data_IF_948299610792
#
_entry.id   IF_948299610792
#
_cell.length_a   1.000
_cell.length_b   1.000
_cell.length_c   1.000
_cell.angle_alpha   90.00
_cell.angle_beta   90.00
_cell.angle_gamma   90.00
#
_symmetry.space_group_name_H-M   'P 1'
#
loop_
_entity.id
_entity.type
_entity.pdbx_description
1 polymer ?
#
# COMPACT_ATOMS: atom_id res chain seq x y z
N UNK A 1 16.55 -6.71 -7.76
CA UNK A 1 15.27 -6.62 -7.70
C UNK A 1 14.78 -7.16 -5.89
N UNK A 2 13.83 -6.76 -5.53
CA UNK A 2 13.37 -6.66 -3.70
C UNK A 2 11.60 -7.51 -5.13
N UNK A 3 11.17 -8.43 -4.15
CA UNK A 3 9.90 -8.99 -4.62
C UNK A 3 9.31 -9.21 -2.86
N UNK A 4 8.16 -9.51 -3.24
CA UNK A 4 7.01 -9.87 -1.99
C UNK A 4 7.62 -11.45 -2.05
N UNK A 5 7.25 -12.32 -0.49
CA UNK A 5 6.99 -13.45 -0.79
C UNK A 5 5.45 -13.64 0.30
N UNK A 6 5.29 -15.09 0.13
CA UNK A 6 5.12 -15.95 -1.25
C UNK A 6 4.26 -15.23 -2.24
N UNK A 7 4.34 -14.84 -3.31
CA UNK A 7 3.33 -15.37 -4.26
C UNK A 7 3.51 -15.96 -5.51
N UNK A 8 2.16 -16.32 -6.33
CA UNK A 8 2.69 -16.97 -7.50
C UNK A 8 4.02 -16.29 -8.94
N UNK A 9 3.45 -14.99 -8.60
CA UNK A 9 4.17 -13.83 -9.29
C UNK A 9 5.60 -14.17 -8.84
N UNK A 10 6.14 -14.94 -7.72
CA UNK A 10 7.49 -14.64 -7.19
C UNK A 10 8.34 -16.19 -7.40
N UNK A 11 7.49 -17.43 -7.93
CA UNK A 11 8.13 -18.44 -8.89
C UNK A 11 8.30 -18.14 -10.04
N UNK A 12 7.38 -16.98 -10.86
CA UNK A 12 8.23 -17.01 -12.24
C UNK A 12 9.06 -15.68 -12.50
N UNK A 13 8.88 -14.75 -11.68
CA UNK A 13 10.01 -14.09 -11.79
C UNK A 13 11.45 -14.56 -11.45
N UNK A 14 11.45 -16.06 -10.67
CA UNK A 14 12.85 -16.56 -10.19
C UNK A 14 13.04 -17.19 -11.45
N UNK A 15 12.03 -17.79 -11.57
CA UNK A 15 12.33 -18.86 -13.51
C UNK A 15 12.52 -18.10 -14.47
N UNK A 16 12.37 -16.48 -14.78
CA UNK A 16 12.34 -15.71 -15.76
C UNK A 16 14.14 -15.15 -15.36
N UNK A 17 14.35 -15.30 -14.03
CA UNK A 17 15.96 -14.48 -13.97
C UNK A 17 16.83 -16.07 -13.75
N UNK A 18 16.55 -17.19 -13.99
CA UNK A 18 17.43 -18.17 -14.23
C UNK A 18 17.18 -18.54 -15.77
N UNK A 19 16.16 -18.08 -16.58
CA UNK A 19 15.95 -18.34 -17.98
C UNK A 19 16.70 -17.28 -18.43
N UNK A 20 16.55 -16.16 -18.13
CA UNK A 20 17.75 -15.01 -19.16
C UNK A 20 19.01 -14.61 -18.34
N UNK A 21 19.63 -15.52 -17.45
CA UNK A 21 21.07 -15.70 -16.59
C UNK A 21 21.44 -14.18 -16.54
N UNK A 22 20.13 -13.43 -15.62
CA UNK A 22 20.19 -12.43 -15.12
C UNK A 22 21.42 -12.07 -13.98
N UNK A 23 22.12 -11.85 -14.09
CA UNK A 23 23.20 -11.56 -13.27
C UNK A 23 23.15 -10.24 -12.00
N UNK A 24 21.81 -9.76 -11.60
CA UNK A 24 21.09 -9.02 -10.26
C UNK A 24 20.84 -10.10 -9.72
N UNK A 25 21.23 -9.61 -8.21
CA UNK A 25 20.47 -10.26 -7.15
C UNK A 25 19.45 -10.28 -6.83
N UNK A 26 17.95 -11.21 -6.76
CA UNK A 26 16.67 -11.35 -6.44
C UNK A 26 16.69 -11.53 -4.65
N UNK A 27 16.53 -10.13 -4.31
CA UNK A 27 16.00 -10.39 -2.95
C UNK A 27 14.43 -10.35 -2.33
N UNK A 28 14.35 -11.56 -1.68
CA UNK A 28 13.05 -11.63 -1.29
C UNK A 28 12.92 -10.70 0.18
N UNK A 29 11.44 -10.03 0.32
CA UNK A 29 11.04 -9.15 0.83
C UNK A 29 9.70 -9.69 1.74
N UNK A 30 9.76 -9.77 2.77
CA UNK A 30 8.26 -9.95 3.85
C UNK A 30 7.77 -8.68 4.58
N UNK A 31 6.41 -8.65 5.50
CA UNK A 31 6.55 -7.31 6.39
C UNK A 31 7.24 -7.48 7.76
N UNK A 32 7.28 -8.74 8.08
CA UNK A 32 8.14 -9.44 9.59
C UNK A 32 9.16 -8.41 9.57
N UNK A 33 10.17 -8.54 7.98
CA UNK A 33 11.60 -7.35 8.61
C UNK A 33 11.23 -6.04 8.81
N UNK A 34 9.97 -5.49 8.71
CA UNK A 34 10.38 -3.86 9.46
C UNK A 34 9.06 -4.41 11.19
N UNK A 35 8.28 -5.75 11.57
CA UNK A 35 7.10 -5.35 12.43
C UNK A 35 7.96 -4.51 13.60
N UNK A 36 9.75 -4.80 14.22
CA UNK A 36 10.08 -4.31 15.17
C UNK A 36 9.69 -2.82 15.05
N UNK A 37 9.93 -2.02 13.87
CA UNK A 37 9.76 -0.93 13.77
C UNK A 37 8.17 -0.45 14.21
N UNK A 38 7.44 -1.29 13.47
CA UNK A 38 5.88 -0.55 13.46
C UNK A 38 5.69 -0.94 15.14
N UNK A 39 6.24 -1.71 15.94
CA UNK A 39 5.58 -1.76 17.54
C UNK A 39 6.22 -0.49 18.00
N UNK A 40 6.97 0.25 17.71
CA UNK A 40 8.01 1.72 18.64
C UNK A 40 7.55 2.84 17.77
N UNK A 41 6.38 2.74 16.48
CA UNK A 41 5.65 4.34 16.48
C UNK A 41 4.01 3.78 16.69
N UNK A 42 3.83 5.04 16.90
CA UNK A 42 2.33 5.28 16.93
C UNK A 42 1.78 6.30 15.56
N UNK A 43 1.74 5.43 14.17
CA UNK A 43 1.45 6.29 13.48
C UNK A 43 0.45 5.19 12.84
N UNK A 44 -0.81 6.13 11.89
CA UNK A 44 -2.14 5.38 11.28
C UNK A 44 -1.92 5.19 10.00
N UNK A 45 -0.43 6.10 9.14
CA UNK A 45 -0.68 5.54 7.98
C UNK A 45 0.00 4.11 7.64
N UNK A 46 0.72 3.70 8.55
CA UNK A 46 1.19 2.48 8.46
C UNK A 46 0.56 1.16 9.30
N UNK A 47 -0.77 1.45 9.32
CA UNK A 47 -1.41 0.12 9.62
C UNK A 47 -2.71 -0.64 8.69
N UNK A 48 -2.75 0.15 7.48
CA UNK A 48 -2.98 -0.49 6.17
C UNK A 48 -2.09 -1.58 5.87
N UNK A 49 -2.06 -2.89 5.30
CA UNK A 49 -1.52 -3.90 4.95
C UNK A 49 -0.67 -3.34 3.84
N UNK A 50 -1.05 -2.62 2.36
CA UNK A 50 -0.24 -2.16 1.36
C UNK A 50 1.00 -1.28 2.04
N UNK A 51 0.70 -0.31 2.99
CA UNK A 51 1.62 1.13 3.16
C UNK A 51 2.91 0.08 4.57
N UNK A 52 2.38 -0.79 5.39
CA UNK A 52 3.57 -2.11 5.84
C UNK A 52 4.24 -2.30 4.60
N UNK A 53 3.66 -3.32 3.58
CA UNK A 53 4.56 -3.85 2.67
C UNK A 53 5.29 -2.82 1.90
N UNK A 54 4.81 -1.57 1.79
CA UNK A 54 5.84 -0.54 1.08
C UNK A 54 6.89 -0.06 1.99
N UNK A 55 6.71 -0.16 3.65
CA UNK A 55 7.54 0.03 4.38
C UNK A 55 8.74 -1.44 4.52
N UNK A 56 8.30 -2.38 4.54
CA UNK A 56 9.19 -3.27 4.40
C UNK A 56 10.45 -3.12 3.22
N UNK A 57 9.82 -3.08 2.05
CA UNK A 57 11.16 -2.81 0.83
C UNK A 57 11.49 -1.73 1.11
N UNK A 58 11.25 -0.55 1.51
CA UNK A 58 11.99 0.63 1.79
C UNK A 58 12.87 0.32 2.94
N UNK A 59 12.54 -0.46 3.79
CA UNK A 59 13.49 -0.63 5.04
C UNK A 59 14.73 -1.77 4.82
N UNK A 60 14.12 -2.31 3.66
CA UNK A 60 15.11 -3.54 2.85
C UNK A 60 16.62 -2.77 2.47
N UNK A 61 15.83 -1.73 1.53
CA UNK A 61 16.79 -0.63 0.96
C UNK A 61 17.41 -0.11 2.00
N UNK A 62 17.09 0.65 2.86
CA UNK A 62 17.90 1.87 3.74
C UNK A 62 18.64 0.81 4.89
N UNK A 63 18.40 -0.52 4.89
CA UNK A 63 19.41 -1.49 5.62
C UNK A 63 20.72 -1.42 4.33
N UNK A 64 20.84 -1.37 3.65
CA UNK A 64 21.18 -1.90 2.26
C UNK A 64 22.94 -0.27 2.73
N UNK A 65 21.80 0.44 3.07
CA UNK A 65 22.97 2.25 2.89
C UNK A 65 23.47 2.31 4.62
N UNK A 66 23.19 1.17 5.29
CA UNK A 66 23.59 1.20 6.82
C UNK A 66 23.42 2.47 7.47
N UNK A 67 21.69 2.96 7.38
CA UNK A 67 21.62 3.69 7.97
C UNK A 67 20.64 3.29 9.02
N UNK A 68 21.20 3.96 10.18
CA UNK A 68 20.61 3.55 11.71
C UNK A 68 19.08 3.60 11.61
N UNK A 69 18.71 2.74 12.85
CA UNK A 69 17.14 2.18 13.32
C UNK A 69 16.49 3.29 13.80
N UNK A 70 17.43 4.33 14.66
CA UNK A 70 17.21 5.28 15.56
C UNK A 70 16.41 6.19 14.13
N UNK A 71 17.51 6.67 13.45
CA UNK A 71 16.87 7.43 12.26
C UNK A 71 15.48 6.99 11.36
N UNK A 72 15.50 5.73 10.99
CA UNK A 72 14.23 5.12 10.47
C UNK A 72 12.78 5.23 11.20
N UNK A 73 13.61 5.27 12.74
CA UNK A 73 12.66 5.50 13.53
C UNK A 73 11.62 6.71 13.46
N UNK A 74 12.60 8.15 13.43
CA UNK A 74 12.36 9.21 13.42
C UNK A 74 11.68 10.09 12.77
N UNK A 75 11.84 9.71 11.21
CA UNK A 75 11.38 9.50 10.47
C UNK A 75 9.95 9.38 10.19
N UNK A 76 9.76 7.53 10.37
CA UNK A 76 8.77 6.69 10.51
C UNK A 76 7.09 7.80 11.25
N UNK A 77 7.97 8.00 12.57
CA UNK A 77 6.96 8.82 13.43
C UNK A 77 6.60 10.46 12.69
N UNK A 78 7.36 10.80 12.05
CA UNK A 78 7.12 11.83 11.63
C UNK A 78 6.30 12.07 10.25
N UNK A 79 6.49 11.09 9.92
CA UNK A 79 5.79 10.95 8.41
C UNK A 79 4.24 10.99 8.37
N UNK A 80 4.00 11.91 7.74
CA UNK A 80 2.75 12.20 7.54
C UNK A 80 1.81 11.30 6.06
N UNK A 81 2.13 10.73 5.27
CA UNK A 81 2.08 9.74 4.18
C UNK A 81 2.22 10.61 3.23
N UNK A 82 1.53 10.37 1.56
CA UNK A 82 1.36 11.10 0.58
C UNK A 82 0.40 11.55 0.36
N UNK A 83 0.66 13.00 -0.54
CA UNK A 83 -0.41 13.86 -0.97
C UNK A 83 -1.78 13.05 -1.80
N UNK A 84 -2.73 12.63 -1.03
CA UNK A 84 -3.58 12.09 -2.47
C UNK A 84 -3.40 10.59 -2.40
N UNK A 85 -2.93 10.10 -1.77
CA UNK A 85 -2.76 8.54 -1.36
C UNK A 85 -2.98 8.06 -0.01
N UNK A 86 -4.09 7.74 -0.02
CA UNK A 86 -4.89 7.38 1.82
C UNK A 86 -5.04 8.41 2.49
N UNK A 87 -4.86 9.63 2.05
CA UNK A 87 -4.82 10.85 2.91
C UNK A 87 -5.49 11.63 3.69
N UNK A 88 -5.15 11.38 5.01
CA UNK A 88 -6.60 11.24 5.49
C UNK A 88 -6.96 13.03 5.38
N UNK A 89 -7.50 13.58 5.18
CA UNK A 89 -8.55 15.32 5.01
C UNK A 89 -9.32 15.46 6.36
N UNK A 90 -9.99 14.48 6.76
CA UNK A 90 -10.44 14.86 8.39
C UNK A 90 -11.00 13.69 8.80
N UNK A 91 -10.54 13.86 10.26
CA UNK A 91 -11.24 12.78 11.43
C UNK A 91 -11.93 13.43 12.64
N UNK A 92 -13.32 12.40 12.72
CA UNK A 92 -13.89 13.71 14.53
C UNK A 92 -14.41 12.02 14.96
N UNK A 93 -15.21 12.23 15.88
CA UNK A 93 -16.06 10.84 16.07
C UNK A 93 -17.18 10.41 15.38
N UNK A 94 -17.59 11.31 14.27
CA UNK A 94 -18.89 11.01 13.38
C UNK A 94 -17.98 10.41 12.32
N UNK A 95 -17.37 10.73 11.53
CA UNK A 95 -16.71 10.47 10.47
C UNK A 95 -15.44 10.62 9.81
N UNK A 96 -14.78 9.84 8.98
CA UNK A 96 -13.75 9.79 8.60
C UNK A 96 -13.21 10.48 7.32
N UNK A 97 -12.44 11.37 6.16
CA UNK A 97 -12.66 11.80 5.03
C UNK A 97 -11.22 11.14 4.55
N UNK A 98 -10.86 10.79 3.68
CA UNK A 98 -9.75 10.06 2.90
C UNK A 98 -9.79 10.54 1.75
N UNK A 99 -8.59 11.16 1.04
CA UNK A 99 -8.41 11.36 -0.35
C UNK A 99 -7.71 10.17 -1.09
N UNK A 100 -8.12 9.36 -1.69
CA UNK A 100 -7.53 8.47 -2.40
C UNK A 100 -7.08 8.93 -4.05
N UNK A 101 -7.20 10.21 -4.39
CA UNK A 101 -7.34 10.31 -6.02
C UNK A 101 -6.25 10.08 -6.80
N UNK A 102 -4.95 9.35 -5.91
CA UNK A 102 -4.35 8.58 -6.56
C UNK A 102 -4.50 6.94 -6.92
N UNK A 103 -5.76 6.73 -6.47
CA UNK A 103 -5.67 5.58 -7.02
C UNK A 103 -6.40 5.59 -8.34
N UNK A 104 -5.86 5.32 -9.41
CA UNK A 104 -6.39 5.62 -10.80
C UNK A 104 -6.96 4.40 -11.61
N UNK A 105 -7.17 3.58 -10.63
CA UNK A 105 -8.04 2.11 -11.11
C UNK A 105 -8.61 1.80 -10.16
N UNK A 106 -9.92 0.94 -10.21
CA UNK A 106 -10.68 -0.10 -9.79
C UNK A 106 -10.01 -0.93 -8.86
N UNK A 107 -8.90 -1.32 -9.40
CA UNK A 107 -7.62 -2.17 -8.31
C UNK A 107 -7.20 -1.39 -7.32
N UNK A 108 -6.41 -0.49 -8.24
CA UNK A 108 -5.98 0.39 -7.10
C UNK A 108 -6.80 1.19 -5.77
N UNK A 109 -8.27 1.42 -5.82
CA UNK A 109 -9.21 1.77 -4.72
C UNK A 109 -9.62 0.83 -4.23
N UNK A 110 -9.42 -0.61 -4.37
CA UNK A 110 -9.71 -2.02 -3.23
C UNK A 110 -9.50 -1.91 -2.46
N UNK A 111 -7.92 -1.20 -2.30
CA UNK A 111 -6.98 -1.54 -1.17
C UNK A 111 -8.07 -0.49 0.08
N UNK A 112 -8.25 0.94 -0.42
CA UNK A 112 -8.97 1.60 0.29
C UNK A 112 -10.18 1.31 0.92
N UNK A 113 -10.82 0.45 0.04
CA UNK A 113 -12.81 0.22 0.69
C UNK A 113 -12.16 -1.03 1.10
N UNK A 114 -11.52 -2.00 1.34
CA UNK A 114 -10.99 -2.56 2.09
C UNK A 114 -10.76 -2.51 3.47
N UNK A 115 -9.86 -1.30 3.84
CA UNK A 115 -9.38 -0.63 5.29
C UNK A 115 -10.64 0.05 5.78
N UNK A 116 -11.75 0.89 5.54
CA UNK A 116 -12.78 0.96 5.73
C UNK A 116 -14.00 0.36 5.96
N UNK A 117 -15.19 0.95 6.84
CA UNK A 117 -16.37 0.14 6.35
C UNK A 117 -17.54 1.09 6.50
N UNK A 118 -18.83 1.21 6.25
CA UNK A 118 -19.99 2.10 5.53
C UNK A 118 -19.18 3.47 5.18
N UNK A 119 -18.74 3.27 3.95
CA UNK A 119 -18.19 3.90 3.06
C UNK A 119 -19.46 4.45 2.24
N UNK A 120 -19.34 6.03 2.05
CA UNK A 120 -19.85 6.67 0.82
C UNK A 120 -18.54 7.05 -0.01
N UNK A 121 -18.57 6.67 -1.13
CA UNK A 121 -17.66 6.61 -1.99
C UNK A 121 -17.78 7.11 -3.07
N UNK A 122 -17.21 8.60 -3.26
CA UNK A 122 -16.80 9.34 -4.32
C UNK A 122 -15.55 9.15 -5.47
N UNK A 123 -16.30 8.85 -6.71
CA UNK A 123 -15.40 8.03 -7.86
C UNK A 123 -15.94 8.94 -8.99
N UNK A 124 -14.51 9.04 -9.74
CA UNK A 124 -15.20 9.89 -11.05
C UNK A 124 -13.67 9.52 -11.97
N UNK A 125 -13.70 10.09 -13.34
CA UNK A 125 -12.52 10.36 -13.85
C UNK A 125 -13.01 9.12 -15.37
N UNK A 126 -11.63 9.38 -16.29
CA UNK A 126 -11.82 8.03 -17.30
C UNK A 126 -10.96 6.75 -16.73
N UNK A 127 -11.80 5.58 -17.69
CA UNK A 127 -11.54 4.67 -17.03
C UNK A 127 -10.14 4.03 -17.76
N UNK A 128 -9.12 3.85 -17.07
CA UNK A 128 -8.18 2.85 -18.18
C UNK A 128 -8.49 2.01 -18.95
N UNK A 129 -8.17 1.36 -20.17
CA UNK A 129 -8.26 0.51 -20.95
C UNK A 129 -8.20 -0.89 -19.86
N UNK A 130 -9.07 -1.52 -20.42
CA UNK A 130 -9.16 -2.82 -19.34
C UNK A 130 -9.39 -2.91 -17.72
N UNK A 131 -9.58 -1.77 -17.17
CA UNK A 131 -9.83 -1.69 -15.83
C UNK A 131 -11.26 -2.35 -15.70
N UNK A 132 -11.08 -3.23 -15.22
CA UNK A 132 -12.11 -4.06 -14.65
C UNK A 132 -12.40 -3.79 -13.12
N UNK A 133 -13.65 -3.91 -12.96
CA UNK A 133 -14.62 -3.61 -11.83
C UNK A 133 -15.19 -4.79 -10.84
N UNK A 134 -13.89 -4.84 -10.04
CA UNK A 134 -14.41 -6.24 -8.91
C UNK A 134 -14.96 -5.71 -7.78
N UNK A 135 -16.06 -5.84 -7.41
CA UNK A 135 -16.71 -4.90 -6.31
C UNK A 135 -17.14 -6.21 -5.19
N UNK A 136 -16.58 -7.28 -5.48
CA UNK A 136 -17.76 -8.54 -4.78
C UNK A 136 -16.84 -8.57 -3.75
N UNK A 137 -15.60 -8.53 -3.07
CA UNK A 137 -15.04 -8.26 -2.01
C UNK A 137 -15.60 -6.98 -0.68
N UNK A 138 -15.27 -6.24 -1.63
CA UNK A 138 -15.54 -4.64 -0.66
C UNK A 138 -17.19 -3.84 -0.96
N UNK A 139 -18.15 -4.53 -1.73
CA UNK A 139 -19.02 -3.73 -1.90
C UNK A 139 -20.00 -3.58 -0.69
N UNK A 140 -19.60 -5.06 0.70
CA UNK A 140 -20.41 -4.72 1.62
C UNK A 140 -20.30 -4.12 2.54
N UNK A 141 -18.62 -3.05 2.35
CA UNK A 141 -18.25 -1.61 2.86
C UNK A 141 -19.33 -0.47 2.20
N UNK A 142 -19.34 -0.76 1.17
CA UNK A 142 -19.96 0.84 0.50
C UNK A 142 -21.40 1.11 0.82
N UNK A 143 -21.74 2.09 1.32
CA UNK A 143 -23.21 2.42 1.60
C UNK A 143 -23.72 2.93 0.12
N UNK A 144 -22.87 3.99 -0.22
CA UNK A 144 -23.39 4.54 -1.30
C UNK A 144 -22.27 4.75 -2.12
N UNK A 145 -22.27 5.26 -3.60
CA UNK A 145 -21.28 5.64 -4.59
C UNK A 145 -22.00 6.68 -5.44
N UNK A 146 -21.30 7.62 -5.05
CA UNK A 146 -21.28 9.18 -5.75
C UNK A 146 -20.29 8.79 -7.25
N UNK A 147 -20.95 9.22 -8.67
CA UNK A 147 -19.92 9.24 -9.73
C UNK A 147 -20.07 10.86 -10.25
N UNK A 148 -18.93 11.19 -10.49
CA UNK A 148 -18.47 12.27 -11.37
C UNK A 148 -18.30 12.17 -12.49
N UNK A 149 -18.57 12.96 -13.88
CA UNK A 149 -18.10 12.72 -15.03
C UNK A 149 -19.23 11.82 -15.59
#
# INVERSE_FOLDING_TARGET
>A
MLIKQPTNYSKVIKSIFKLNKLKSKLISVNKESCEFLLKKINNNYFKSKGNIENLAFAYKIIKKFKINDKVVLKALTKFNGLPHRQELIFNNSKFTCVNDSKATSFEASLQSLSNFKRIYWILGGLPKKNDKFFLKDVSKNVIKAYVIG
#
